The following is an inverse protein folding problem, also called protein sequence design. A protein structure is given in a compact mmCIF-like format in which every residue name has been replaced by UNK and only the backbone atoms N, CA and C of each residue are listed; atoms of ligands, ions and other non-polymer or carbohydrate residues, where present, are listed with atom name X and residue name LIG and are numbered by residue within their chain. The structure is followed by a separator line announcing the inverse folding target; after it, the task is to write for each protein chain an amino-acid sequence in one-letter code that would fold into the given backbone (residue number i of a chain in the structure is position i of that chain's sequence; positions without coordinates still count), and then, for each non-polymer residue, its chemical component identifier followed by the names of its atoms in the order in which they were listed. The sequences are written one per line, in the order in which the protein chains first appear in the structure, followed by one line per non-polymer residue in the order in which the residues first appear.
data_IF_161718702519
#
_entry.id   IF_161718702519
#
_cell.length_a   1.000
_cell.length_b   1.000
_cell.length_c   1.000
_cell.angle_alpha   90.00
_cell.angle_beta   90.00
_cell.angle_gamma   90.00
#
_symmetry.space_group_name_H-M   'P 1'
#
loop_
_entity.id
_entity.type
_entity.pdbx_description
1 polymer ?
#
# COMPACT_ATOMS: atom_id res chain seq x y z
N UNK A 1 -7.16 40.29 -13.54
CA UNK A 1 -7.46 39.71 -12.47
C UNK A 1 -6.15 40.09 -11.86
N UNK A 2 -5.51 41.28 -10.91
CA UNK A 2 -4.29 40.95 -9.98
C UNK A 2 -4.52 39.82 -9.05
N UNK A 3 -3.35 39.05 -8.84
CA UNK A 3 -3.15 38.30 -8.05
C UNK A 3 -3.13 39.06 -6.48
N UNK A 4 -3.61 38.65 -5.45
CA UNK A 4 -3.16 39.56 -4.26
C UNK A 4 -1.84 39.07 -3.59
N UNK A 5 -1.11 40.08 -3.62
CA UNK A 5 0.37 39.42 -2.98
C UNK A 5 0.20 39.15 -1.72
N UNK A 6 0.33 38.58 -0.84
CA UNK A 6 0.26 37.75 0.29
C UNK A 6 0.68 38.35 1.36
N UNK A 7 0.08 38.82 2.60
CA UNK A 7 0.61 39.44 3.64
C UNK A 7 1.88 39.09 4.01
N UNK A 8 3.10 39.63 4.21
CA UNK A 8 4.40 39.18 4.59
C UNK A 8 4.20 38.72 5.95
N UNK A 9 4.24 37.45 6.02
CA UNK A 9 4.80 36.67 7.50
C UNK A 9 3.49 35.31 7.36
N UNK A 10 3.00 34.74 6.23
CA UNK A 10 2.32 33.29 6.24
C UNK A 10 2.92 32.68 5.29
N UNK A 11 2.60 31.35 5.73
CA UNK A 11 3.33 30.43 5.16
C UNK A 11 2.18 29.02 4.90
N UNK A 12 2.17 28.41 3.87
CA UNK A 12 1.57 27.30 3.37
C UNK A 12 2.09 25.92 3.91
N UNK A 13 1.11 25.17 4.61
CA UNK A 13 2.42 23.95 5.13
C UNK A 13 1.46 22.83 4.40
N UNK A 14 2.43 22.38 4.09
CA UNK A 14 2.20 20.79 3.00
C UNK A 14 2.51 19.97 3.46
N UNK A 15 1.93 18.30 3.71
CA UNK A 15 2.39 17.14 4.57
C UNK A 15 3.34 16.55 3.81
N UNK A 16 4.55 16.00 3.95
CA UNK A 16 5.34 15.24 3.02
C UNK A 16 5.33 13.76 3.47
N UNK A 17 4.98 14.02 4.46
CA UNK A 17 5.28 11.97 5.52
C UNK A 17 4.94 12.21 6.53
N UNK A 18 4.94 10.71 6.85
CA UNK A 18 4.86 10.71 8.65
C UNK A 18 5.12 9.48 8.88
N UNK A 19 5.80 8.95 10.21
CA UNK A 19 6.56 7.71 10.66
C UNK A 19 5.26 7.54 11.25
N UNK A 20 5.65 5.91 11.83
CA UNK A 20 4.37 4.90 13.00
C UNK A 20 4.33 5.70 13.99
N UNK A 21 4.87 6.76 14.85
CA UNK A 21 4.18 6.76 16.04
C UNK A 21 3.49 8.71 15.52
N UNK A 22 3.09 8.67 14.50
CA UNK A 22 2.49 9.98 14.00
C UNK A 22 0.85 9.95 14.62
N UNK A 23 0.43 9.02 15.61
CA UNK A 23 -0.55 9.54 15.87
C UNK A 23 -1.22 10.66 16.63
N UNK A 24 -0.10 11.06 17.47
CA UNK A 24 0.09 12.39 18.22
C UNK A 24 -0.20 13.49 16.83
N UNK A 25 0.42 13.39 16.18
CA UNK A 25 0.44 14.87 15.28
C UNK A 25 -1.26 15.33 14.53
N UNK A 26 -2.42 14.03 14.60
CA UNK A 26 -3.66 14.33 14.22
C UNK A 26 -4.39 15.80 15.52
N UNK A 27 -3.88 15.26 16.86
CA UNK A 27 -4.43 15.83 17.92
C UNK A 27 -3.86 17.19 17.30
N UNK A 28 -2.29 17.52 17.36
CA UNK A 28 -1.59 19.10 17.23
C UNK A 28 -2.26 19.19 16.16
N UNK A 29 -2.18 19.40 14.91
CA UNK A 29 -2.90 19.15 14.12
C UNK A 29 -4.23 20.20 13.80
N UNK A 30 -5.09 19.30 14.62
CA UNK A 30 -6.30 19.53 14.80
C UNK A 30 -6.49 21.36 15.67
N UNK A 31 -5.82 20.70 16.71
CA UNK A 31 -5.69 22.14 17.74
C UNK A 31 -5.18 23.61 16.78
N UNK A 32 -3.55 23.29 16.31
CA UNK A 32 -3.46 24.49 15.97
C UNK A 32 -3.85 24.92 14.17
N UNK A 33 -4.39 24.27 13.81
CA UNK A 33 -4.60 24.52 12.19
C UNK A 33 -6.53 24.83 12.39
N UNK A 34 -7.17 24.28 13.49
CA UNK A 34 -8.59 24.67 13.40
C UNK A 34 -9.42 23.80 12.54
N UNK A 35 -8.67 22.85 11.96
CA UNK A 35 -9.38 21.79 11.63
C UNK A 35 -9.87 20.54 12.30
N UNK A 36 -11.05 20.02 12.13
CA UNK A 36 -11.88 18.84 12.03
C UNK A 36 -10.40 17.80 12.45
N UNK A 37 -10.44 16.52 13.83
CA UNK A 37 -9.65 15.68 13.58
C UNK A 37 -10.00 14.66 12.37
N UNK A 38 -11.25 14.38 12.12
CA UNK A 38 -11.48 13.61 10.70
C UNK A 38 -11.10 14.09 9.73
N UNK A 39 -10.96 15.55 9.52
CA UNK A 39 -10.03 16.29 8.16
C UNK A 39 -8.72 15.73 8.40
N UNK A 40 -8.41 16.40 9.12
CA UNK A 40 -6.73 15.77 9.41
C UNK A 40 -6.16 14.84 9.62
N UNK A 41 -6.92 13.51 9.26
CA UNK A 41 -6.83 12.26 9.40
C UNK A 41 -7.00 11.84 7.99
N UNK A 42 -8.10 12.18 7.12
CA UNK A 42 -8.41 12.23 5.94
C UNK A 42 -7.38 12.94 5.12
N UNK A 43 -6.35 14.21 5.39
CA UNK A 43 -5.82 14.79 4.45
C UNK A 43 -4.38 13.76 4.82
N UNK A 44 -3.79 13.85 6.22
CA UNK A 44 -2.68 13.15 6.55
C UNK A 44 -2.47 11.49 5.57
N UNK A 45 -4.00 11.15 5.85
CA UNK A 45 -4.37 9.46 4.92
C UNK A 45 -3.98 9.44 3.49
N UNK A 46 -4.27 10.57 2.87
CA UNK A 46 -4.13 10.95 1.59
C UNK A 46 -2.15 11.21 1.10
N UNK A 47 -1.45 11.03 0.28
CA UNK A 47 -0.13 11.16 0.13
C UNK A 47 -0.10 12.53 -0.38
N UNK A 48 0.90 13.38 0.07
CA UNK A 48 1.15 14.85 0.32
C UNK A 48 -0.05 15.95 -0.49
N UNK A 49 -1.00 16.00 0.83
CA UNK A 49 -1.97 17.62 0.55
C UNK A 49 -1.22 18.05 0.96
N UNK A 50 -2.11 20.01 1.02
CA UNK A 50 -2.02 21.07 1.71
C UNK A 50 -2.63 20.71 3.01
N UNK A 51 -1.87 20.99 4.11
CA UNK A 51 -2.66 21.16 5.73
C UNK A 51 -2.94 22.48 6.16
N UNK A 52 -2.65 23.30 5.30
CA UNK A 52 -2.45 24.90 5.60
C UNK A 52 -2.47 25.79 4.67
N UNK A 53 -3.59 26.20 3.88
CA UNK A 53 -3.28 27.37 2.99
C UNK A 53 -2.44 28.50 3.24
N UNK A 54 -2.90 29.13 4.39
CA UNK A 54 -2.45 30.16 4.80
C UNK A 54 -2.16 30.20 6.63
N UNK A 55 -0.87 29.97 6.97
CA UNK A 55 -0.26 29.67 8.52
C UNK A 55 0.51 30.89 8.77
N UNK A 56 0.04 31.13 9.93
CA UNK A 56 0.99 32.57 10.51
C UNK A 56 2.47 31.99 10.49
N UNK A 57 3.90 33.03 10.35
CA UNK A 57 5.22 31.91 10.15
C UNK A 57 5.24 31.33 11.54
N UNK A 58 5.23 31.83 12.25
CA UNK A 58 5.53 31.67 14.02
C UNK A 58 5.03 30.54 14.32
N UNK A 59 3.41 30.32 13.77
CA UNK A 59 2.49 29.18 14.05
C UNK A 59 3.04 28.32 13.64
N UNK A 60 3.64 27.80 12.27
CA UNK A 60 3.74 27.41 11.04
C UNK A 60 5.39 26.74 11.54
N UNK A 61 6.19 27.41 11.82
CA UNK A 61 7.88 27.23 12.38
C UNK A 61 7.21 26.61 13.62
N UNK A 62 6.84 26.90 14.88
CA UNK A 62 6.84 26.09 15.67
C UNK A 62 5.87 24.61 15.37
N UNK A 63 4.86 24.63 14.41
CA UNK A 63 4.54 23.52 14.34
C UNK A 63 5.58 22.11 13.86
N UNK A 64 6.62 22.71 12.82
CA UNK A 64 7.32 22.22 11.63
C UNK A 64 8.22 21.60 12.93
N UNK A 65 8.56 22.24 14.22
CA UNK A 65 9.63 21.62 14.79
C UNK A 65 8.94 20.18 15.60
N UNK A 66 7.24 20.71 16.13
CA UNK A 66 6.66 19.74 16.95
C UNK A 66 6.48 18.48 15.92
N UNK A 67 5.99 19.10 14.93
CA UNK A 67 6.00 17.94 13.95
C UNK A 67 6.79 16.73 13.55
N UNK A 68 8.21 17.38 13.41
CA UNK A 68 8.97 17.10 13.09
C UNK A 68 10.05 15.67 14.24
N UNK A 69 9.76 16.36 15.85
CA UNK A 69 9.77 15.30 16.05
C UNK A 69 8.99 14.01 17.03
N UNK A 70 7.80 14.70 16.51
CA UNK A 70 7.14 13.32 16.29
C UNK A 70 6.42 12.66 15.34
N UNK A 71 7.89 13.07 14.42
CA UNK A 71 7.56 12.22 13.07
C UNK A 71 7.23 12.20 11.99
N UNK A 72 6.46 13.11 11.49
CA UNK A 72 5.93 14.05 10.70
C UNK A 72 7.04 15.01 10.22
N UNK A 73 6.77 14.86 8.82
CA UNK A 73 7.41 15.79 7.54
C UNK A 73 6.52 16.61 7.19
N UNK A 74 6.61 17.96 7.19
CA UNK A 74 5.77 19.24 7.00
C UNK A 74 7.09 20.04 6.00
N UNK A 75 6.35 20.63 4.80
CA UNK A 75 7.20 21.12 3.99
C UNK A 75 6.47 22.83 4.36
N UNK A 76 7.32 24.07 4.34
CA UNK A 76 6.49 25.20 4.38
C UNK A 76 6.86 25.95 3.21
N UNK A 77 6.07 26.83 2.43
CA UNK A 77 6.32 27.31 1.16
C UNK A 77 5.75 28.64 1.36
N UNK A 78 5.87 29.97 1.09
CA UNK A 78 5.32 31.16 0.93
C UNK A 78 4.01 30.83 0.35
N UNK A 79 3.50 31.51 0.78
CA UNK A 79 1.52 31.67 0.17
C UNK A 79 2.02 32.31 -1.09
N UNK A 80 1.04 31.97 -2.13
CA UNK A 80 0.65 32.29 -3.59
C UNK A 80 2.01 31.50 -4.30
N UNK A 81 3.08 31.13 -3.68
CA UNK A 81 4.07 30.00 -4.20
C UNK A 81 2.72 29.13 -5.15
N UNK A 82 3.40 28.33 -6.42
CA UNK A 82 2.82 27.44 -7.18
C UNK A 82 2.60 25.96 -5.85
N UNK A 83 1.41 25.43 -6.07
CA UNK A 83 1.31 24.25 -4.78
C UNK A 83 2.81 22.97 -5.64
N UNK A 84 3.15 23.02 -4.81
CA UNK A 84 4.70 22.07 -4.79
C UNK A 84 4.48 20.79 -5.19
N UNK A 85 5.46 20.47 -6.39
CA UNK A 85 5.03 19.31 -6.87
C UNK A 85 5.27 17.54 -6.66
N UNK A 86 4.64 17.15 -5.03
CA UNK A 86 5.11 16.12 -4.50
C UNK A 86 5.37 14.85 -5.25
N UNK A 87 6.25 13.90 -5.37
CA UNK A 87 6.50 12.62 -5.93
C UNK A 87 5.76 11.87 -5.42
N UNK A 88 4.87 11.19 -6.26
CA UNK A 88 4.23 9.97 -5.42
C UNK A 88 4.57 8.34 -6.56
N UNK A 89 4.26 7.84 -6.13
CA UNK A 89 4.61 6.38 -7.01
C UNK A 89 3.18 6.13 -6.97
N UNK A 90 2.98 5.40 -8.62
CA UNK A 90 1.46 5.04 -8.61
C UNK A 90 1.62 3.25 -9.29
N UNK A 91 1.03 2.47 -8.74
CA UNK A 91 1.15 1.31 -8.83
C UNK A 91 0.09 0.91 -9.50
N UNK A 92 -0.32 0.08 -10.95
CA UNK A 92 -1.19 0.11 -12.01
C UNK A 92 -1.28 -1.52 -11.77
N UNK A 93 -2.35 -2.60 -11.01
CA UNK A 93 -2.03 -3.95 -10.97
C UNK A 93 -3.09 -4.56 -11.14
N UNK A 94 -2.58 -5.60 -12.19
CA UNK A 94 -4.28 -6.43 -12.62
C UNK A 94 -4.55 -6.69 -11.73
N UNK A 95 -6.42 -6.59 -11.83
CA UNK A 95 -7.22 -7.73 -10.64
C UNK A 95 -7.54 -9.21 -11.77
N UNK A 96 -7.12 -9.20 -12.73
CA UNK A 96 -7.94 -10.19 -13.56
C UNK A 96 -6.90 -10.20 -14.80
N UNK A 97 -6.71 -11.33 -15.86
CA UNK A 97 -6.22 -11.44 -16.92
C UNK A 97 -6.76 -9.77 -17.59
N UNK A 98 -5.59 -9.16 -18.08
CA UNK A 98 -5.99 -7.67 -18.92
C UNK A 98 -5.90 -7.95 -20.19
N UNK A 99 -7.02 -7.67 -20.89
CA UNK A 99 -7.46 -7.79 -22.20
C UNK A 99 -6.14 -6.57 -23.37
N UNK A 100 -5.58 -7.67 -24.32
CA UNK A 100 -4.90 -7.00 -25.22
C UNK A 100 -5.39 -5.04 -25.74
N UNK A 101 -6.55 -5.08 -26.18
CA UNK A 101 -7.11 -3.97 -25.91
C UNK A 101 -7.00 -3.02 -24.42
N UNK A 102 -6.83 -3.31 -23.64
CA UNK A 102 -6.61 -2.87 -22.33
C UNK A 102 -5.23 -2.15 -22.01
N UNK A 103 -4.47 -3.43 -22.66
CA UNK A 103 -2.66 -3.13 -22.53
C UNK A 103 -2.59 -1.62 -23.81
N UNK A 104 -3.05 -2.07 -25.02
CA UNK A 104 -2.47 -0.80 -25.75
C UNK A 104 -3.26 0.47 -25.58
N UNK A 105 -4.48 0.28 -24.76
CA UNK A 105 -5.17 1.69 -24.32
C UNK A 105 -4.27 2.24 -23.25
N UNK A 106 -3.82 1.65 -22.36
CA UNK A 106 -2.68 1.95 -21.34
C UNK A 106 -1.26 2.28 -22.35
N UNK A 107 -0.44 1.17 -23.02
CA UNK A 107 0.45 2.21 -23.83
C UNK A 107 0.17 3.57 -24.08
N UNK A 108 -1.09 3.62 -25.06
CA UNK A 108 -0.80 4.77 -25.35
C UNK A 108 -0.97 5.92 -24.55
N UNK A 109 -1.70 6.01 -23.26
CA UNK A 109 -2.61 6.69 -22.51
C UNK A 109 -0.68 6.95 -21.20
N UNK A 110 0.11 5.79 -21.35
CA UNK A 110 1.04 6.19 -20.45
C UNK A 110 2.73 6.98 -21.01
N UNK A 111 2.20 6.94 -22.76
CA UNK A 111 3.59 6.61 -23.67
C UNK A 111 4.34 6.15 -23.39
N UNK A 112 3.98 4.37 -23.15
CA UNK A 112 5.10 3.27 -23.15
C UNK A 112 4.32 2.46 -24.14
N UNK A 113 5.48 1.60 -24.45
CA UNK A 113 5.21 0.28 -25.74
C UNK A 113 4.50 -0.53 -25.01
N UNK A 114 3.32 -1.28 -25.63
CA UNK A 114 2.67 -2.75 -25.47
C UNK A 114 3.19 -3.59 -24.28
N UNK A 115 4.66 -3.49 -24.76
CA UNK A 115 5.78 -4.74 -24.06
C UNK A 115 6.28 -4.34 -23.40
N UNK A 116 6.17 -3.40 -22.84
CA UNK A 116 6.47 -2.26 -21.60
C UNK A 116 5.60 -2.59 -20.50
N UNK A 117 4.46 -2.07 -20.93
CA UNK A 117 3.29 -2.24 -19.83
C UNK A 117 2.59 -3.90 -19.76
N UNK A 118 3.19 -4.25 -20.48
CA UNK A 118 2.64 -5.90 -20.00
C UNK A 118 3.85 -6.27 -19.31
N UNK A 119 4.85 -6.01 -19.34
CA UNK A 119 6.03 -6.85 -18.80
C UNK A 119 6.33 -5.90 -17.54
N UNK A 120 5.70 -4.53 -17.29
CA UNK A 120 5.60 -4.08 -16.11
C UNK A 120 4.47 -4.44 -15.19
N UNK A 121 2.99 -4.69 -16.12
CA UNK A 121 1.90 -5.55 -15.35
C UNK A 121 1.76 -6.72 -14.16
N UNK A 122 3.26 -7.49 -15.41
CA UNK A 122 3.44 -8.75 -14.68
C UNK A 122 4.49 -8.73 -13.47
N UNK A 123 4.98 -7.60 -12.91
CA UNK A 123 5.78 -7.23 -11.82
C UNK A 123 4.65 -8.03 -10.39
N UNK A 124 5.50 -8.06 -9.37
CA UNK A 124 4.48 -8.51 -8.39
C UNK A 124 4.04 -7.23 -7.91
N UNK A 125 4.33 -5.99 -7.71
CA UNK A 125 3.80 -4.54 -7.58
C UNK A 125 2.85 -4.16 -8.64
N UNK A 126 2.78 -4.82 -9.86
CA UNK A 126 2.74 -4.41 -11.16
C UNK A 126 3.06 -3.45 -11.77
N UNK A 127 2.65 -2.72 -12.43
CA UNK A 127 3.22 -1.50 -13.55
C UNK A 127 3.82 0.04 -12.31
N UNK A 128 4.46 0.38 -12.16
CA UNK A 128 5.06 1.33 -11.35
C UNK A 128 5.33 2.52 -12.06
N UNK A 129 4.57 3.77 -11.91
CA UNK A 129 5.12 5.15 -12.71
C UNK A 129 5.12 6.40 -11.42
N UNK A 130 6.51 6.79 -11.59
CA UNK A 130 6.61 7.90 -11.10
C UNK A 130 6.13 8.91 -11.19
N UNK A 131 5.26 9.80 -10.49
CA UNK A 131 4.81 11.06 -10.97
C UNK A 131 4.43 11.54 -10.08
N UNK A 132 3.55 12.97 -10.03
CA UNK A 132 3.13 13.81 -8.92
C UNK A 132 1.96 13.62 -8.53
N UNK A 133 1.92 14.21 -7.38
CA UNK A 133 0.55 13.74 -6.62
C UNK A 133 -0.57 14.42 -7.43
N UNK A 134 -0.36 15.74 -8.24
CA UNK A 134 -1.93 16.20 -9.16
C UNK A 134 -1.84 15.49 -10.58
N UNK A 135 -0.75 14.94 -11.07
CA UNK A 135 -0.72 14.39 -12.43
C UNK A 135 -1.42 12.60 -11.76
N UNK A 136 -0.92 12.34 -10.54
CA UNK A 136 -1.45 10.89 -10.07
C UNK A 136 -3.07 10.63 -10.08
N UNK A 137 -4.11 12.03 -9.72
CA UNK A 137 -4.98 12.17 -9.76
C UNK A 137 -5.74 12.15 -10.95
N UNK A 138 -4.88 12.84 -11.88
CA UNK A 138 -5.25 12.91 -13.42
C UNK A 138 -5.29 11.22 -13.45
N UNK A 139 -4.21 10.57 -13.89
CA UNK A 139 -4.38 9.00 -13.94
C UNK A 139 -5.09 8.01 -13.57
N UNK A 140 -5.25 8.71 -11.94
CA UNK A 140 -6.51 7.27 -11.35
C UNK A 140 -7.85 8.07 -11.59
N UNK A 141 -8.16 9.26 -12.01
CA UNK A 141 -9.59 9.28 -12.79
C UNK A 141 -9.45 8.96 -13.66
N UNK A 142 -8.65 9.03 -14.72
CA UNK A 142 -8.93 8.09 -16.11
C UNK A 142 -8.67 6.78 -16.32
N UNK A 143 -8.18 6.02 -14.87
CA UNK A 143 -8.14 4.36 -15.05
C UNK A 143 -9.62 4.47 -14.22
N UNK A 144 -9.89 5.15 -13.27
CA UNK A 144 -11.45 4.73 -12.85
C UNK A 144 -12.30 3.54 -13.34
N UNK A 145 -12.32 3.79 -14.68
CA UNK A 145 -13.64 2.92 -15.41
C UNK A 145 -12.82 1.59 -15.69
N UNK A 146 -11.54 1.90 -15.92
CA UNK A 146 -11.17 0.03 -15.96
C UNK A 146 -11.20 -1.29 -14.87
N UNK A 147 -12.43 -1.77 -14.89
CA UNK A 147 -12.50 -2.76 -14.12
C UNK A 147 -11.59 -3.37 -13.37
N UNK A 148 -10.92 -4.15 -14.16
CA UNK A 148 -9.37 -4.78 -14.85
C UNK A 148 -8.57 -4.52 -13.48
N UNK A 149 -8.08 -2.91 -13.55
CA UNK A 149 -6.80 -2.56 -12.64
C UNK A 149 -7.67 -2.17 -11.67
N UNK A 150 -6.50 -2.11 -10.50
CA UNK A 150 -5.87 -1.19 -9.25
C UNK A 150 -5.48 -0.71 -9.45
N UNK A 151 -5.66 0.24 -8.91
CA UNK A 151 -4.95 1.94 -8.84
C UNK A 151 -4.42 2.00 -7.57
N UNK A 152 -3.18 2.35 -7.22
CA UNK A 152 -2.66 2.39 -5.39
C UNK A 152 -1.02 3.52 -5.93
N UNK A 153 -1.92 4.51 -5.13
CA UNK A 153 -0.58 6.06 -5.00
C UNK A 153 0.20 5.16 -3.39
N UNK A 154 1.07 5.96 -3.49
CA UNK A 154 2.02 5.53 -2.23
C UNK A 154 2.85 7.12 -2.31
N UNK A 155 3.36 7.36 -1.38
CA UNK A 155 4.45 8.42 -1.38
C UNK A 155 5.70 7.82 -0.89
N UNK A 156 6.63 7.96 -1.95
CA UNK A 156 8.12 7.68 -1.47
C UNK A 156 8.98 7.44 -0.36
N UNK A 157 8.62 8.53 0.11
CA UNK A 157 9.12 9.82 1.41
C UNK A 157 8.69 8.99 2.74
N UNK A 158 7.48 8.48 2.48
CA UNK A 158 7.02 7.85 3.78
C UNK A 158 6.55 6.56 3.15
N UNK A 159 6.81 5.69 2.37
CA UNK A 159 6.87 4.16 1.94
C UNK A 159 7.72 3.33 3.01
N UNK A 160 6.86 2.34 3.14
CA UNK A 160 7.38 1.28 4.04
C UNK A 160 7.61 -0.32 2.95
N UNK A 161 8.34 -0.86 3.56
CA UNK A 161 8.73 -1.90 2.48
C UNK A 161 8.77 -3.13 3.63
N UNK A 162 8.55 -4.41 2.96
CA UNK A 162 8.23 -5.51 3.17
C UNK A 162 9.86 -6.17 2.46
N UNK A 163 10.76 -7.08 3.28
CA UNK A 163 10.85 -8.05 2.14
C UNK A 163 10.46 -9.37 2.10
N UNK A 164 10.92 -9.97 0.70
CA UNK A 164 9.96 -11.02 0.70
C UNK A 164 10.77 -12.07 -0.11
N UNK A 165 10.91 -13.75 0.17
CA UNK A 165 11.67 -13.87 -0.85
C UNK A 165 11.01 -14.68 -2.19
N UNK A 166 12.30 -15.00 -3.00
CA UNK A 166 11.68 -15.13 -4.23
C UNK A 166 10.99 -16.31 -4.74
N UNK A 167 10.25 -16.79 -5.17
CA UNK A 167 9.43 -17.77 -5.68
C UNK A 167 10.95 -19.32 -5.86
N UNK A 168 10.52 -20.40 -4.68
CA UNK A 168 11.38 -21.20 -4.44
C UNK A 168 12.73 -21.09 -3.64
N UNK A 169 13.44 -19.59 -3.47
CA UNK A 169 14.03 -19.36 -2.84
C UNK A 169 14.02 -19.54 -1.34
N UNK A 170 15.06 -19.82 -0.61
CA UNK A 170 15.31 -19.90 0.72
C UNK A 170 16.66 -18.69 1.76
N UNK A 171 16.24 -18.63 2.49
CA UNK A 171 16.84 -16.95 2.95
C UNK A 171 18.70 -17.38 3.28
N UNK A 172 19.18 -16.91 2.18
CA UNK A 172 20.85 -17.65 2.85
C UNK A 172 20.97 -17.37 4.29
N UNK A 173 21.72 -17.83 5.06
CA UNK A 173 22.65 -17.77 6.06
C UNK A 173 22.77 -16.16 6.88
N UNK A 174 23.28 -16.19 5.26
CA UNK A 174 24.79 -14.42 5.03
C UNK A 174 22.90 -13.68 5.17
N UNK A 175 21.62 -13.34 4.50
CA UNK A 175 20.67 -12.71 4.69
C UNK A 175 20.44 -12.59 6.04
N UNK A 176 19.75 -14.22 6.63
CA UNK A 176 19.42 -14.08 8.09
C UNK A 176 20.05 -13.41 9.15
N UNK A 177 21.42 -13.50 9.24
CA UNK A 177 22.61 -12.49 10.09
C UNK A 177 22.45 -11.51 10.08
N UNK A 178 22.50 -10.68 8.65
CA UNK A 178 22.26 -9.06 8.45
C UNK A 178 20.92 -8.60 9.19
N UNK A 179 20.21 -9.23 8.41
CA UNK A 179 18.33 -9.16 9.02
C UNK A 179 18.80 -9.12 10.70
N UNK A 180 19.62 -9.86 11.38
CA UNK A 180 19.16 -9.84 12.68
C UNK A 180 19.51 -8.94 13.18
N UNK A 181 21.30 -8.65 12.53
CA UNK A 181 22.04 -7.62 12.87
C UNK A 181 21.71 -5.95 12.99
N UNK A 182 20.22 -6.04 11.82
CA UNK A 182 19.94 -4.55 11.52
C UNK A 182 18.35 -4.60 12.53
N UNK A 183 18.25 -6.07 14.05
CA UNK A 183 16.97 -5.83 14.40
C UNK A 183 15.85 -5.75 13.54
N UNK A 184 16.03 -6.49 12.49
CA UNK A 184 14.85 -6.93 11.50
C UNK A 184 14.37 -8.18 11.72
N UNK A 185 12.70 -8.55 11.98
CA UNK A 185 11.95 -9.44 12.09
C UNK A 185 11.47 -9.87 10.55
N UNK A 186 10.94 -11.20 10.91
CA UNK A 186 9.94 -11.97 10.12
C UNK A 186 8.78 -11.46 10.68
N UNK A 187 7.84 -11.00 9.86
CA UNK A 187 6.67 -10.57 9.90
C UNK A 187 5.91 -11.66 9.99
N UNK A 188 4.84 -11.80 11.11
CA UNK A 188 3.89 -12.79 11.46
C UNK A 188 2.83 -12.95 10.47
N UNK A 189 2.78 -11.58 9.94
CA UNK A 189 1.19 -11.46 9.48
C UNK A 189 1.69 -11.54 8.23
N UNK A 190 2.49 -10.65 7.34
CA UNK A 190 2.23 -11.16 5.80
C UNK A 190 2.96 -12.42 5.27
N UNK A 191 4.33 -12.78 6.35
CA UNK A 191 5.20 -14.31 5.54
C UNK A 191 6.46 -13.29 5.52
N UNK A 192 6.63 -11.75 5.20
CA UNK A 192 7.69 -11.50 5.19
C UNK A 192 9.04 -11.76 5.82
N UNK A 193 10.09 -11.92 5.34
CA UNK A 193 11.44 -12.32 6.14
C UNK A 193 12.25 -10.70 7.06
N UNK A 194 11.69 -9.81 6.47
CA UNK A 194 11.82 -8.89 7.39
C UNK A 194 10.64 -7.67 7.10
N UNK A 195 10.40 -6.95 7.91
CA UNK A 195 9.56 -5.80 7.95
C UNK A 195 9.82 -4.65 8.18
N UNK A 196 8.91 -3.60 7.83
CA UNK A 196 8.90 -1.92 8.02
C UNK A 196 9.80 -1.53 7.66
N UNK A 197 10.95 -1.82 6.34
CA UNK A 197 11.82 -1.20 6.35
C UNK A 197 11.50 0.13 5.76
N UNK A 198 12.41 1.18 5.72
CA UNK A 198 13.05 2.35 4.51
C UNK A 198 13.00 1.93 3.62
N UNK A 199 12.99 2.91 3.27
CA UNK A 199 13.48 2.87 1.28
C UNK A 199 15.33 2.95 1.01
N UNK A 200 15.76 3.52 1.93
CA UNK A 200 17.58 3.06 2.39
C UNK A 200 17.68 1.95 2.51
N UNK A 201 17.60 1.06 3.62
CA UNK A 201 17.61 -0.21 3.83
C UNK A 201 16.83 -1.60 3.08
N UNK A 202 16.16 -1.44 2.69
CA UNK A 202 15.12 -1.57 1.72
C UNK A 202 16.01 -2.15 0.20
N UNK A 203 16.68 -0.66 -0.21
CA UNK A 203 17.59 -0.50 -1.47
C UNK A 203 19.33 -1.33 -1.16
N UNK A 204 19.31 -1.25 -0.20
CA UNK A 204 20.71 -1.77 0.62
C UNK A 204 20.42 -3.58 0.45
N UNK A 205 19.34 -3.90 1.42
CA UNK A 205 18.88 -5.04 0.90
C UNK A 205 19.06 -5.75 -0.33
N UNK A 206 17.92 -5.28 -1.21
CA UNK A 206 17.81 -5.65 -2.69
C UNK A 206 19.28 -5.14 -3.47
N UNK A 207 20.07 -4.53 -3.42
CA UNK A 207 21.67 -4.56 -3.75
C UNK A 207 22.71 -5.67 -3.20
N UNK A 208 22.22 -6.19 -1.76
CA UNK A 208 22.82 -7.52 -1.68
C UNK A 208 22.41 -8.75 -2.13
N UNK A 209 21.34 -9.04 -1.49
CA UNK A 209 20.69 -9.80 -1.81
C UNK A 209 19.08 -10.02 -3.28
N UNK A 210 19.27 -9.38 -3.76
CA UNK A 210 18.49 -9.03 -4.98
C UNK A 210 17.72 -10.74 -5.78
N UNK A 211 19.07 -11.34 -5.67
CA UNK A 211 18.49 -12.66 -6.30
C UNK A 211 17.52 -13.41 -5.57
N UNK A 212 17.83 -13.30 -4.52
CA UNK A 212 17.00 -14.15 -3.20
C UNK A 212 15.41 -13.54 -2.99
N UNK A 213 15.62 -12.00 -2.84
CA UNK A 213 14.38 -11.45 -1.89
C UNK A 213 13.86 -10.25 -3.22
N UNK A 214 12.97 -9.86 -2.91
CA UNK A 214 12.19 -8.41 -3.50
C UNK A 214 11.87 -7.64 -2.31
N UNK A 215 11.85 -6.18 -2.30
CA UNK A 215 11.40 -5.04 -1.73
C UNK A 215 9.74 -5.05 -2.01
N UNK A 216 8.97 -5.23 -1.44
CA UNK A 216 7.91 -4.82 -1.94
C UNK A 216 7.34 -3.53 -0.82
N UNK A 217 6.95 -2.38 -1.29
CA UNK A 217 6.45 -1.17 -0.92
C UNK A 217 4.61 -1.88 -0.43
N UNK A 218 4.64 -1.48 1.03
CA UNK A 218 3.36 -1.89 1.67
C UNK A 218 2.02 -1.73 1.05
N UNK A 219 2.18 -0.32 0.85
CA UNK A 219 0.81 0.15 -0.15
C UNK A 219 0.23 -0.41 -1.23
N UNK A 220 1.51 -1.27 -2.23
CA UNK A 220 0.93 -1.82 -2.94
C UNK A 220 1.14 -3.46 -3.09
N UNK A 221 1.61 -3.94 -1.74
CA UNK A 221 1.08 -4.95 -1.57
C UNK A 221 -0.46 -5.76 -1.34
N UNK A 222 -0.53 -7.09 -2.34
CA UNK A 222 -1.51 -7.64 -2.43
C UNK A 222 -1.52 -9.38 -1.47
N UNK A 223 -2.66 -9.53 -0.71
CA UNK A 223 -2.63 -10.42 0.11
C UNK A 223 -3.81 -11.21 -0.65
N UNK A 224 -4.13 -12.63 -0.84
CA UNK A 224 -4.75 -13.49 -1.20
C UNK A 224 -5.63 -13.94 0.29
N UNK A 225 -6.40 -14.30 0.93
CA UNK A 225 -6.69 -15.21 2.09
C UNK A 225 -7.40 -16.77 1.78
N UNK A 226 -6.27 -17.42 2.51
CA UNK A 226 -6.65 -19.00 2.07
C UNK A 226 -6.88 -19.35 4.01
N UNK A 227 -8.04 -20.69 3.66
CA UNK A 227 -8.53 -20.92 4.67
C UNK A 227 -7.15 -21.63 4.98
N UNK A 228 -7.13 -22.18 6.79
CA UNK A 228 -5.89 -22.69 7.03
C UNK A 228 -6.62 -23.51 8.14
N UNK A 229 -7.95 -23.27 8.39
CA UNK A 229 -8.67 -24.43 9.38
C UNK A 229 -10.16 -23.69 9.49
N UNK A 230 -10.94 -24.26 10.73
CA UNK A 230 -11.91 -23.98 11.22
C UNK A 230 -11.62 -24.00 13.11
N UNK A 231 -12.62 -23.55 13.76
CA UNK A 231 -12.64 -23.92 15.01
C UNK A 231 -14.19 -23.73 15.72
N UNK A 232 -15.21 -24.49 16.58
CA UNK A 232 -16.08 -24.34 16.71
C UNK A 232 -17.42 -24.34 15.64
N UNK A 233 -16.97 -24.58 14.20
CA UNK A 233 -17.96 -25.05 13.12
C UNK A 233 -18.26 -26.39 12.76
N UNK A 234 -19.68 -26.61 12.71
CA UNK A 234 -19.89 -27.85 11.90
C UNK A 234 -19.22 -28.09 10.71
N UNK A 235 -18.87 -29.25 9.77
CA UNK A 235 -18.33 -29.46 8.88
C UNK A 235 -19.30 -28.90 7.71
N UNK A 236 -20.46 -28.87 7.90
CA UNK A 236 -21.92 -28.63 7.23
C UNK A 236 -21.15 -27.06 6.88
N UNK A 237 -22.03 -26.68 8.17
CA UNK A 237 -21.59 -25.43 8.26
C UNK A 237 -20.55 -24.65 7.71
N UNK A 238 -19.12 -24.74 7.85
CA UNK A 238 -18.01 -24.63 7.08
C UNK A 238 -18.41 -25.15 5.56
N UNK A 239 -18.80 -26.02 4.84
CA UNK A 239 -18.99 -26.17 3.60
C UNK A 239 -20.25 -25.40 2.58
N UNK A 240 -21.00 -24.73 3.75
CA UNK A 240 -22.17 -24.28 3.54
C UNK A 240 -21.74 -22.74 3.30
N UNK A 241 -20.54 -22.38 4.05
CA UNK A 241 -20.60 -21.03 3.68
C UNK A 241 -19.06 -20.57 2.50
N UNK A 242 -18.47 -21.79 2.72
CA UNK A 242 -17.54 -21.94 1.41
C UNK A 242 -18.38 -21.89 0.06
N UNK A 243 -19.40 -22.54 -0.01
CA UNK A 243 -20.07 -22.98 -0.97
C UNK A 243 -20.81 -21.60 -1.57
N UNK A 244 -20.78 -20.43 -0.32
CA UNK A 244 -21.17 -18.98 -1.02
C UNK A 244 -19.91 -18.41 -1.54
N UNK A 245 -18.51 -18.26 -0.89
CA UNK A 245 -17.20 -17.66 -1.48
C UNK A 245 -16.56 -17.81 -2.21
N UNK A 246 -16.23 -20.13 -2.25
CA UNK A 246 -15.41 -20.44 -3.74
C UNK A 246 -16.48 -20.86 -4.86
N UNK A 247 -15.53 -20.75 -5.93
CA UNK A 247 -16.23 -21.07 -7.09
C UNK A 247 -16.43 -22.36 -7.01
N UNK A 248 -15.66 -23.45 -5.75
CA UNK A 248 -15.92 -24.91 -5.88
C UNK A 248 -17.47 -25.34 -5.44
N UNK A 249 -17.52 -26.89 -5.92
CA UNK A 249 -18.98 -27.30 -5.60
C UNK A 249 -18.65 -27.90 -4.16
N UNK A 250 -20.04 -27.42 -3.03
CA UNK A 250 -20.15 -28.21 -1.87
C UNK A 250 -19.05 -29.55 -1.81
N UNK A 251 -19.89 -30.62 -2.31
CA UNK A 251 -19.76 -31.83 -2.42
C UNK A 251 -18.07 -31.95 -2.52
N UNK A 252 -17.22 -30.80 -3.24
CA UNK A 252 -15.55 -31.27 -3.20
C UNK A 252 -15.19 -30.46 -1.30
N UNK A 253 -15.64 -29.77 -0.89
CA UNK A 253 -16.00 -29.08 0.06
C UNK A 253 -15.78 -29.48 1.48
N UNK A 254 -16.48 -30.62 1.53
CA UNK A 254 -16.72 -31.48 2.31
C UNK A 254 -15.85 -32.69 3.03
N UNK A 255 -14.73 -32.69 2.06
CA UNK A 255 -13.60 -32.94 2.65
C UNK A 255 -12.74 -31.78 3.38
N UNK A 256 -12.38 -32.54 4.76
CA UNK A 256 -11.59 -31.56 5.52
C UNK A 256 -10.13 -30.60 4.87
N UNK A 257 -9.51 -31.56 4.41
CA UNK A 257 -8.17 -31.68 3.39
C UNK A 257 -8.22 -30.74 2.35
N UNK A 258 -9.61 -30.83 1.83
CA UNK A 258 -9.84 -29.82 0.20
C UNK A 258 -10.18 -28.74 0.89
N UNK A 259 -11.38 -28.70 2.17
CA UNK A 259 -11.27 -27.45 2.68
C UNK A 259 -10.02 -26.13 2.89
N UNK A 260 -9.26 -27.02 3.64
CA UNK A 260 -7.87 -26.35 3.79
C UNK A 260 -7.17 -26.33 2.88
N UNK A 261 -6.91 -24.53 2.56
CA UNK A 261 -6.47 -24.26 1.34
C UNK A 261 -7.09 -23.16 0.22
N UNK A 262 -8.54 -23.17 0.06
CA UNK A 262 -9.29 -22.77 0.14
C UNK A 262 -9.27 -20.98 -0.11
N UNK A 263 -8.94 -20.59 -1.30
CA UNK A 263 -9.16 -19.00 -1.25
C UNK A 263 -10.33 -18.75 -1.15
N UNK A 264 -10.54 -17.78 0.50
CA UNK A 264 -12.02 -17.17 0.24
C UNK A 264 -11.91 -15.75 -0.41
N UNK A 265 -11.07 -15.01 -0.21
CA UNK A 265 -10.89 -13.85 -0.65
C UNK A 265 -9.43 -13.03 -1.73
N UNK A 266 -9.73 -12.45 -2.58
CA UNK A 266 -8.48 -12.73 -3.74
C UNK A 266 -7.90 -11.21 -3.63
N UNK A 267 -6.72 -10.81 -3.30
CA UNK A 267 -5.57 -9.49 -3.93
C UNK A 267 -6.19 -8.38 -3.25
N UNK A 268 -6.37 -8.64 -1.98
CA UNK A 268 -7.02 -7.74 -0.54
C UNK A 268 -5.85 -6.80 -0.72
N UNK A 269 -5.97 -5.40 -0.43
CA UNK A 269 -5.19 -4.26 0.24
C UNK A 269 -4.36 -5.10 1.54
N UNK A 270 -3.64 -4.86 2.34
CA UNK A 270 -3.28 -5.01 3.66
C UNK A 270 -3.80 -4.92 4.28
N UNK A 271 -4.94 -3.64 4.30
CA UNK A 271 -5.57 -3.57 5.26
C UNK A 271 -6.78 -4.43 5.66
N UNK A 272 -7.48 -4.36 4.12
CA UNK A 272 -8.42 -5.12 4.47
C UNK A 272 -8.08 -6.62 4.13
N UNK A 273 -7.08 -7.25 3.83
CA UNK A 273 -6.67 -8.48 4.86
C UNK A 273 -6.68 -8.28 6.29
N UNK A 274 -6.30 -7.52 6.60
CA UNK A 274 -6.15 -7.67 8.12
C UNK A 274 -7.62 -7.56 9.05
N UNK A 275 -8.49 -6.93 8.54
CA UNK A 275 -9.59 -6.81 8.53
C UNK A 275 -10.62 -8.10 8.00
N UNK A 276 -10.13 -8.78 7.26
CA UNK A 276 -10.98 -10.06 6.60
C UNK A 276 -10.60 -11.33 7.76
N UNK A 277 -9.16 -11.10 7.78
CA UNK A 277 -8.50 -12.00 8.95
C UNK A 277 -9.48 -11.92 10.32
N UNK A 278 -9.70 -11.01 10.28
CA UNK A 278 -9.94 -10.47 12.12
C UNK A 278 -11.80 -10.53 12.10
N UNK A 279 -12.50 -10.63 10.75
CA UNK A 279 -13.98 -10.54 10.74
C UNK A 279 -14.05 -11.93 10.75
N UNK A 280 -13.45 -13.26 10.10
CA UNK A 280 -13.38 -14.44 9.78
C UNK A 280 -13.12 -15.21 10.84
N UNK A 281 -12.03 -14.75 11.92
CA UNK A 281 -11.47 -15.22 12.92
C UNK A 281 -12.91 -15.21 14.02
N UNK A 282 -13.87 -14.47 14.06
CA UNK A 282 -14.92 -14.24 15.14
C UNK A 282 -15.70 -14.92 14.62
N UNK A 283 -16.25 -15.67 13.47
CA UNK A 283 -17.04 -16.59 13.19
C UNK A 283 -16.23 -18.49 12.97
N UNK A 284 -14.93 -18.20 13.80
CA UNK A 284 -14.52 -19.40 14.29
C UNK A 284 -13.83 -19.65 13.22
N UNK A 285 -13.51 -19.31 11.88
CA UNK A 285 -12.70 -19.61 10.65
C UNK A 285 -10.94 -18.99 11.40
N UNK A 286 -10.55 -19.92 10.63
CA UNK A 286 -8.49 -19.74 10.53
C UNK A 286 -8.36 -19.23 9.25
N UNK A 287 -7.61 -18.22 8.98
CA UNK A 287 -7.03 -17.76 7.73
C UNK A 287 -5.70 -17.23 7.33
N UNK A 288 -5.46 -17.81 7.23
CA UNK A 288 -3.47 -17.56 6.80
C UNK A 288 -3.77 -16.51 5.06
N UNK A 289 -2.77 -15.46 5.55
CA UNK A 289 -2.73 -14.62 4.22
C UNK A 289 -1.33 -14.95 3.17
N UNK A 290 -1.17 -15.02 2.01
CA UNK A 290 -0.53 -14.99 0.99
C UNK A 290 -0.19 -13.88 0.24
N UNK A 291 0.99 -13.46 -0.20
CA UNK A 291 0.80 -12.28 -0.98
C UNK A 291 0.64 -12.80 -2.30
N UNK A 292 -0.03 -12.44 -3.03
CA UNK A 292 -0.72 -12.47 -4.25
C UNK A 292 0.43 -11.88 -5.08
N UNK A 293 1.65 -12.82 -5.50
CA UNK A 293 2.38 -12.49 -6.71
C UNK A 293 2.07 -12.46 -8.05
N UNK A 294 0.92 -12.89 -8.94
CA UNK A 294 0.20 -12.84 -9.69
C UNK A 294 -1.17 -12.90 -9.91
N UNK A 295 -2.04 -12.20 -10.72
CA UNK A 295 -3.25 -12.52 -11.19
C UNK A 295 -3.27 -13.09 -12.09
N UNK A 296 -2.68 -14.56 -12.50
CA UNK A 296 -2.79 -15.63 -13.35
C UNK A 296 -2.13 -16.32 -13.31
N UNK A 297 -2.66 -17.11 -11.68
CA UNK A 297 -2.35 -18.92 -11.62
C UNK A 297 -4.34 -18.33 -11.08
N UNK A 298 -4.96 -18.49 -11.68
CA UNK A 298 -6.18 -19.70 -11.81
C UNK A 298 -5.73 -20.93 -12.29
N UNK A 299 -6.10 -22.13 -10.95
CA UNK A 299 -6.01 -23.21 -11.21
C UNK A 299 -4.75 -24.41 -11.68
N UNK A 300 -3.97 -25.00 -11.15
CA UNK A 300 -3.77 -26.29 -10.61
C UNK A 300 -4.52 -27.10 -9.59
#
# INVERSE_FOLDING_TARGET
MPVPVPPSGQLRMTFVGATRHSCGAVGLLASHLGLDRSEVVQRMGRSALILAETAPADVAQRLLALLSAIGVTVRLDPVGSPAPDIPVEIALQPLREVPAATVAHLARLLRMTPEAVLSGLAEPTGLILRRTARKAEGVQRRLRPVSALRVAISNPASARYDLFLKAGQVASTDLMRLLRQLGLARCPFSGAVAAALDARTAALLVARHGNCVHALNRDFQRFDLILAGSRGMSQADLADFLATRAIDGRERLLAPQVAEGVRLEAGLSRRAAQQFCADYAQIGLVTRMRLALHAATQDL
#
